data_IF_932732630229
#
_entry.id   IF_932732630229
#
_cell.length_a   1.000
_cell.length_b   1.000
_cell.length_c   1.000
_cell.angle_alpha   90.00
_cell.angle_beta   90.00
_cell.angle_gamma   90.00
#
_symmetry.space_group_name_H-M   'P 1'
#
loop_
_entity.id
_entity.type
_entity.pdbx_description
1 polymer ?
#
# COMPACT_ATOMS: atom_id res chain seq x y z
N UNK A 1 -29.17 -9.96 17.24
CA UNK A 1 -27.59 -9.99 16.32
C UNK A 1 -27.10 -10.90 16.90
N UNK A 2 -27.73 -12.01 16.39
CA UNK A 2 -26.96 -13.40 16.86
C UNK A 2 -27.02 -14.65 15.67
N UNK A 3 -27.06 -13.97 14.32
CA UNK A 3 -27.15 -14.97 12.97
C UNK A 3 -25.76 -14.83 12.55
N UNK A 4 -25.04 -13.60 12.60
CA UNK A 4 -23.16 -12.95 11.82
C UNK A 4 -22.30 -14.70 12.85
N UNK A 5 -22.71 -15.54 14.40
CA UNK A 5 -22.09 -16.48 14.77
C UNK A 5 -22.24 -17.70 14.59
N UNK A 6 -23.30 -17.85 13.38
CA UNK A 6 -23.45 -18.99 13.28
C UNK A 6 -22.55 -20.06 12.56
N UNK A 7 -21.88 -20.84 12.87
CA UNK A 7 -20.74 -21.66 11.59
C UNK A 7 -21.70 -22.21 10.97
N UNK A 8 -22.72 -23.09 10.62
CA UNK A 8 -23.76 -23.97 10.19
C UNK A 8 -24.57 -22.93 9.03
N UNK A 9 -24.54 -21.38 9.59
CA UNK A 9 -25.32 -21.04 8.55
C UNK A 9 -25.19 -21.10 7.19
N UNK A 10 -26.25 -21.18 6.18
CA UNK A 10 -26.09 -21.16 4.58
C UNK A 10 -25.35 -20.11 4.36
N UNK A 11 -24.22 -20.02 3.76
CA UNK A 11 -23.73 -18.57 3.05
C UNK A 11 -24.64 -18.05 2.16
N UNK A 12 -25.47 -16.58 2.23
CA UNK A 12 -26.09 -16.18 1.71
C UNK A 12 -25.44 -15.01 0.55
N UNK A 13 -25.68 -16.16 -0.83
CA UNK A 13 -25.11 -15.66 -2.06
C UNK A 13 -25.56 -14.62 -2.93
N UNK A 14 -25.62 -13.22 -2.26
CA UNK A 14 -26.04 -11.93 -3.10
C UNK A 14 -25.16 -12.13 -4.29
N UNK A 15 -25.62 -12.78 -5.45
CA UNK A 15 -25.41 -12.39 -6.85
C UNK A 15 -26.10 -13.47 -7.72
N UNK A 16 -27.78 -14.57 -7.33
CA UNK A 16 -28.13 -15.00 -8.24
C UNK A 16 -30.03 -14.73 -7.59
N UNK A 17 -30.38 -13.82 -7.42
CA UNK A 17 -31.94 -13.94 -7.14
C UNK A 17 -32.46 -13.02 -8.19
N UNK A 18 -33.73 -13.64 -8.47
CA UNK A 18 -34.73 -13.33 -8.82
C UNK A 18 -35.00 -11.63 -9.27
N UNK A 19 -35.47 -10.66 -10.36
CA UNK A 19 -35.64 -9.48 -10.85
C UNK A 19 -36.92 -9.02 -10.08
N UNK A 20 -36.50 -8.23 -9.03
CA UNK A 20 -37.24 -7.51 -8.73
C UNK A 20 -37.00 -6.52 -7.37
N UNK A 21 -35.88 -6.83 -6.65
CA UNK A 21 -35.63 -6.69 -5.43
C UNK A 21 -34.42 -5.62 -5.21
N UNK A 22 -33.45 -6.01 -6.54
CA UNK A 22 -32.47 -5.63 -6.97
C UNK A 22 -32.59 -3.62 -7.17
N UNK A 23 -33.17 -3.59 -7.76
CA UNK A 23 -33.46 -2.10 -8.35
C UNK A 23 -33.84 -0.98 -7.02
N UNK A 24 -34.50 -1.62 -5.86
CA UNK A 24 -34.85 -0.60 -4.96
C UNK A 24 -33.47 -0.18 -4.23
N UNK A 25 -32.62 -1.59 -3.57
CA UNK A 25 -31.28 -1.33 -3.47
C UNK A 25 -30.45 -0.69 -3.99
N UNK A 26 -30.09 -0.69 -4.84
CA UNK A 26 -29.44 0.35 -5.97
C UNK A 26 -29.96 1.89 -6.12
N UNK A 27 -30.95 1.50 -6.33
CA UNK A 27 -31.63 3.42 -6.19
C UNK A 27 -30.96 3.92 -4.88
N UNK A 28 -31.29 3.20 -3.66
CA UNK A 28 -31.50 3.51 -2.45
C UNK A 28 -29.96 3.34 -1.61
N UNK A 29 -28.95 2.71 -2.16
CA UNK A 29 -27.51 3.03 -1.68
C UNK A 29 -26.77 4.21 -1.72
N UNK A 30 -27.49 5.32 -2.77
CA UNK A 30 -26.49 6.31 -2.35
C UNK A 30 -27.24 6.91 -0.99
N UNK A 31 -29.01 6.65 -1.08
CA UNK A 31 -29.22 7.67 -0.33
C UNK A 31 -28.95 6.98 1.18
N UNK A 32 -28.97 5.48 1.25
CA UNK A 32 -28.80 4.94 2.63
C UNK A 32 -27.24 5.08 3.07
N UNK A 33 -25.98 5.94 1.98
CA UNK A 33 -24.69 6.37 2.62
C UNK A 33 -24.72 7.73 3.01
N UNK A 34 -25.91 8.62 2.39
CA UNK A 34 -26.28 9.69 2.61
C UNK A 34 -26.87 10.25 4.14
N UNK A 35 -27.97 9.13 4.33
CA UNK A 35 -28.19 8.97 5.71
C UNK A 35 -27.48 8.52 6.85
N UNK A 36 -26.52 7.90 6.47
CA UNK A 36 -25.54 7.61 7.55
C UNK A 36 -24.75 7.94 7.92
N UNK A 37 -23.90 8.77 6.74
CA UNK A 37 -23.37 9.64 6.73
C UNK A 37 -23.23 10.78 7.55
N UNK A 38 -24.26 11.34 7.46
CA UNK A 38 -25.01 12.76 7.70
C UNK A 38 -25.61 12.41 9.39
N UNK A 39 -26.25 11.35 9.76
CA UNK A 39 -26.00 11.01 11.21
C UNK A 39 -24.96 10.84 11.95
N UNK A 40 -23.82 10.00 11.33
CA UNK A 40 -22.30 9.60 12.06
C UNK A 40 -22.08 11.16 12.07
N UNK A 41 -22.35 12.16 11.39
CA UNK A 41 -22.17 13.40 11.27
C UNK A 41 -22.37 14.27 12.42
N UNK A 42 -23.52 14.43 12.33
CA UNK A 42 -24.32 14.88 13.26
C UNK A 42 -24.08 14.35 14.77
N UNK A 43 -24.14 12.92 15.05
CA UNK A 43 -24.05 12.34 16.24
C UNK A 43 -22.34 12.61 16.52
N UNK A 44 -21.27 12.41 16.35
CA UNK A 44 -19.75 12.65 16.72
C UNK A 44 -19.95 14.50 17.65
N UNK A 45 -19.48 14.33 19.05
CA UNK A 45 -19.88 15.01 20.66
C UNK A 45 -18.70 15.27 20.42
N UNK A 46 -17.65 15.02 19.76
CA UNK A 46 -16.12 16.01 20.08
C UNK A 46 -16.11 17.21 19.63
N UNK A 47 -16.43 17.33 18.78
CA UNK A 47 -15.98 18.34 17.44
C UNK A 47 -16.75 19.91 17.78
N UNK A 48 -18.32 19.73 17.57
CA UNK A 48 -18.97 20.77 17.96
C UNK A 48 -21.00 21.10 18.57
N UNK A 49 -21.24 21.38 18.33
CA UNK A 49 -22.88 21.35 18.60
C UNK A 49 -23.40 20.29 18.21
N UNK A 50 -24.32 19.86 18.06
CA UNK A 50 -25.01 18.96 16.74
C UNK A 50 -26.10 19.63 15.89
N UNK A 51 -26.58 20.51 16.23
CA UNK A 51 -27.69 21.19 16.02
C UNK A 51 -26.69 22.25 14.55
N UNK A 52 -25.40 22.80 15.25
CA UNK A 52 -24.67 23.56 14.30
C UNK A 52 -24.55 23.07 13.00
N UNK A 53 -23.57 21.64 13.34
CA UNK A 53 -23.48 20.27 12.30
C UNK A 53 -24.52 20.16 11.51
N UNK A 54 -26.03 20.09 12.27
CA UNK A 54 -27.18 20.18 11.17
C UNK A 54 -27.27 20.95 10.02
N UNK A 55 -27.31 22.07 11.05
CA UNK A 55 -27.42 23.38 9.60
C UNK A 55 -26.47 23.33 8.84
N UNK A 56 -24.81 22.83 9.00
CA UNK A 56 -24.01 22.63 8.24
C UNK A 56 -24.17 21.77 7.18
N UNK A 57 -25.46 20.70 7.15
CA UNK A 57 -26.06 19.56 6.38
C UNK A 57 -27.09 20.07 5.60
N UNK A 58 -27.76 20.44 6.03
CA UNK A 58 -29.11 21.72 5.69
C UNK A 58 -28.74 21.97 4.35
N UNK A 59 -27.50 23.12 5.05
CA UNK A 59 -27.02 24.54 3.98
C UNK A 59 -26.92 23.50 2.08
N UNK A 60 -26.15 22.39 2.81
CA UNK A 60 -25.24 21.77 1.20
C UNK A 60 -26.54 21.20 1.03
N UNK A 61 -27.43 20.38 1.05
CA UNK A 61 -28.82 19.82 1.39
C UNK A 61 -29.65 20.88 0.47
N UNK A 62 -30.18 21.87 0.41
CA UNK A 62 -30.76 22.71 0.00
C UNK A 62 -29.78 23.63 -1.07
N UNK A 63 -28.43 23.26 -1.48
CA UNK A 63 -27.95 24.34 -2.62
C UNK A 63 -28.32 23.15 -3.91
N UNK A 64 -29.12 24.44 -5.35
CA UNK A 64 -29.52 23.88 -6.59
C UNK A 64 -27.87 23.39 -7.00
N UNK A 65 -28.50 22.36 -7.82
CA UNK A 65 -27.30 21.51 -9.28
C UNK A 65 -26.15 21.29 -8.35
N UNK A 66 -26.10 20.80 -7.37
CA UNK A 66 -25.37 19.78 -6.57
C UNK A 66 -25.55 18.66 -6.43
N UNK A 67 -24.41 17.53 -6.64
CA UNK A 67 -24.24 16.12 -6.51
C UNK A 67 -25.27 15.93 -5.65
N UNK A 68 -25.52 14.43 -5.67
CA UNK A 68 -25.70 13.70 -4.31
C UNK A 68 -24.50 13.12 -3.35
N UNK A 69 -23.28 13.00 -3.97
CA UNK A 69 -22.12 12.51 -3.27
C UNK A 69 -21.60 14.45 -2.70
N UNK A 70 -21.56 14.98 -3.72
CA UNK A 70 -21.52 16.57 -2.89
C UNK A 70 -22.11 16.87 -1.31
N UNK A 71 -23.61 16.94 -1.74
CA UNK A 71 -24.39 16.93 -0.37
C UNK A 71 -23.61 15.87 0.50
N UNK A 72 -23.12 14.82 0.14
CA UNK A 72 -22.53 13.41 1.76
C UNK A 72 -21.82 14.12 1.77
N UNK A 73 -20.19 14.31 1.22
CA UNK A 73 -19.52 14.33 1.17
C UNK A 73 -18.78 16.15 2.23
N UNK A 74 -18.76 17.21 1.34
CA UNK A 74 -18.60 17.99 1.16
C UNK A 74 -19.28 19.08 2.77
N UNK A 75 -20.21 18.68 2.94
CA UNK A 75 -20.32 19.12 4.80
C UNK A 75 -19.33 18.73 5.35
N UNK A 76 -18.54 17.49 5.59
CA UNK A 76 -17.53 16.60 6.25
C UNK A 76 -16.66 16.89 5.66
N UNK A 77 -16.24 17.44 4.45
CA UNK A 77 -14.83 18.14 4.04
C UNK A 77 -14.81 19.15 4.83
N UNK A 78 -15.77 20.41 4.34
CA UNK A 78 -15.72 21.47 4.68
C UNK A 78 -15.18 22.51 6.03
N UNK A 79 -15.15 21.49 7.11
CA UNK A 79 -15.03 21.73 8.25
C UNK A 79 -13.38 20.85 8.72
N UNK A 80 -13.07 20.40 7.42
CA UNK A 80 -10.81 20.82 7.33
C UNK A 80 -10.84 22.12 7.53
N UNK A 81 -11.27 22.92 6.28
CA UNK A 81 -10.74 23.91 6.16
C UNK A 81 -12.42 25.50 6.50
N UNK A 82 -12.60 25.10 6.90
CA UNK A 82 -13.68 26.06 7.85
C UNK A 82 -12.74 26.95 8.85
N UNK A 83 -12.68 27.91 8.97
CA UNK A 83 -11.90 28.83 10.05
C UNK A 83 -10.72 29.31 9.82
N UNK A 84 -9.91 28.80 8.93
CA UNK A 84 -8.83 29.19 8.52
C UNK A 84 -7.91 30.25 8.12
N UNK A 85 -7.24 31.14 8.18
CA UNK A 85 -6.89 32.03 7.79
C UNK A 85 -6.06 31.63 6.34
N UNK A 86 -6.10 33.00 5.55
CA UNK A 86 -5.73 32.59 3.54
C UNK A 86 -3.90 31.69 3.83
N UNK A 87 -3.56 32.05 4.66
CA UNK A 87 -1.72 32.06 4.77
C UNK A 87 -2.07 30.17 5.22
N UNK A 88 -3.08 30.51 5.91
CA UNK A 88 -2.84 28.48 6.72
C UNK A 88 -3.88 27.45 5.66
N UNK A 89 -4.45 28.16 5.10
CA UNK A 89 -5.38 27.42 4.40
C UNK A 89 -4.66 26.55 3.04
N UNK A 90 -3.35 27.13 2.88
CA UNK A 90 -2.94 26.10 1.74
C UNK A 90 -2.12 24.82 2.39
N UNK A 91 -1.53 25.18 3.50
CA UNK A 91 -1.10 23.99 4.86
C UNK A 91 -1.59 23.22 5.18
N UNK A 92 -3.05 23.36 5.50
CA UNK A 92 -4.05 22.26 5.94
C UNK A 92 -4.44 21.34 4.48
N UNK A 93 -4.79 21.96 3.24
CA UNK A 93 -4.97 21.18 2.03
C UNK A 93 -3.77 20.39 2.02
N UNK A 94 -2.41 21.05 1.79
CA UNK A 94 -1.50 19.45 1.22
C UNK A 94 -1.81 18.69 2.52
N UNK A 95 -1.36 19.39 3.84
CA UNK A 95 -1.05 18.08 4.48
C UNK A 95 -2.54 17.29 4.94
N UNK A 96 -3.51 17.70 4.52
CA UNK A 96 -4.56 16.64 4.48
C UNK A 96 -4.77 15.99 3.17
N UNK A 97 -4.49 16.45 1.88
CA UNK A 97 -3.64 15.48 0.63
C UNK A 97 -3.36 14.40 1.19
N UNK A 98 -1.52 14.44 1.46
CA UNK A 98 -0.96 13.86 1.87
C UNK A 98 -0.84 12.84 2.77
N UNK A 99 -2.02 13.04 4.21
CA UNK A 99 -2.42 11.79 5.09
C UNK A 99 -3.22 11.18 4.38
N UNK A 100 -4.79 12.35 4.50
CA UNK A 100 -5.77 11.20 4.13
C UNK A 100 -6.27 10.81 2.33
N UNK A 101 -5.53 11.50 1.33
CA UNK A 101 -4.68 11.01 0.11
C UNK A 101 -4.44 9.61 0.21
N UNK A 102 -2.91 9.69 0.91
CA UNK A 102 -2.22 8.40 1.39
C UNK A 102 -3.22 7.24 1.64
N UNK A 103 -4.57 7.75 2.72
CA UNK A 103 -4.92 6.37 3.54
C UNK A 103 -6.41 5.98 2.49
N UNK A 104 -7.14 7.05 1.40
CA UNK A 104 -7.70 6.41 0.59
C UNK A 104 -7.25 5.55 -0.23
N UNK A 105 -6.09 5.38 -0.46
CA UNK A 105 -4.96 4.96 -1.89
C UNK A 105 -4.65 4.20 -1.50
N UNK A 106 -4.93 3.55 -0.36
CA UNK A 106 -3.83 2.22 0.38
C UNK A 106 -4.55 1.15 0.16
N UNK A 107 -3.82 -0.19 -0.92
CA UNK A 107 -4.12 -1.06 -1.32
C UNK A 107 -4.25 -1.75 -0.10
N UNK A 108 -4.12 -1.77 1.05
CA UNK A 108 -4.72 -2.22 2.50
C UNK A 108 -4.87 -1.43 3.04
N UNK A 109 -5.79 -0.86 4.40
CA UNK A 109 -5.62 0.04 5.31
C UNK A 109 -4.45 -0.46 6.45
N UNK A 110 -3.93 0.48 6.91
CA UNK A 110 -3.02 0.42 7.92
C UNK A 110 -3.29 0.84 9.05
N UNK A 111 -2.93 0.83 10.16
CA UNK A 111 -3.17 1.40 11.67
C UNK A 111 -2.54 2.86 11.66
N UNK A 112 -2.82 3.28 12.80
CA UNK A 112 -2.16 4.74 12.88
C UNK A 112 -0.77 4.85 13.05
N UNK A 113 0.23 3.98 13.92
CA UNK A 113 1.14 3.86 14.13
C UNK A 113 2.35 3.07 12.74
N UNK A 114 1.27 2.27 11.77
CA UNK A 114 2.22 1.85 10.93
C UNK A 114 1.72 3.37 9.61
N UNK A 115 1.02 3.87 9.49
CA UNK A 115 0.57 5.34 9.03
C UNK A 115 1.44 6.35 9.30
N UNK A 116 1.48 6.38 10.25
CA UNK A 116 2.93 7.64 11.07
C UNK A 116 4.23 7.39 10.68
N UNK A 117 4.71 5.73 10.75
CA UNK A 117 6.32 5.46 10.29
C UNK A 117 6.41 5.68 8.78
N UNK A 118 5.08 5.16 7.53
CA UNK A 118 5.17 5.73 6.65
C UNK A 118 5.39 6.77 5.69
N UNK A 119 4.28 7.59 6.17
CA UNK A 119 4.27 9.42 5.76
C UNK A 119 5.77 9.96 6.96
N UNK A 120 6.35 9.77 7.80
CA UNK A 120 6.77 10.54 8.55
C UNK A 120 5.79 11.51 9.39
N UNK A 121 4.95 11.56 9.49
CA UNK A 121 3.63 12.42 10.04
C UNK A 121 3.73 11.62 11.60
N UNK A 122 3.79 12.53 12.75
CA UNK A 122 3.09 12.12 14.22
C UNK A 122 2.13 11.69 14.02
N UNK A 123 1.86 10.67 14.83
CA UNK A 123 0.67 9.92 15.29
C UNK A 123 -0.32 11.06 15.71
N UNK A 124 -0.19 12.10 16.44
CA UNK A 124 -0.81 12.86 17.07
C UNK A 124 -1.53 13.86 15.98
N UNK A 125 -0.97 14.11 15.00
CA UNK A 125 -1.33 14.76 14.00
C UNK A 125 -2.44 14.21 12.95
N UNK A 126 -1.70 12.95 12.76
CA UNK A 126 -2.70 12.00 11.62
C UNK A 126 -4.00 12.00 13.04
N UNK A 127 -4.02 11.45 13.78
CA UNK A 127 -5.35 11.27 14.71
C UNK A 127 -6.43 12.63 14.93
N UNK A 128 -5.20 13.92 14.84
CA UNK A 128 -6.37 15.14 15.06
C UNK A 128 -6.82 15.22 14.09
N UNK A 129 -6.73 14.61 12.55
CA UNK A 129 -7.27 15.16 11.40
C UNK A 129 -8.35 13.70 11.07
N UNK A 130 -8.30 12.86 11.39
CA UNK A 130 -9.07 11.45 11.83
C UNK A 130 -10.29 11.94 12.73
N UNK A 131 -9.95 12.43 13.52
CA UNK A 131 -11.01 13.12 14.18
C UNK A 131 -12.01 13.74 13.81
N UNK A 132 -11.80 14.52 12.76
CA UNK A 132 -12.48 15.19 11.55
C UNK A 132 -13.67 14.50 10.79
N UNK A 133 -13.07 13.11 10.28
CA UNK A 133 -13.30 12.56 9.61
C UNK A 133 -14.19 11.01 9.71
N UNK A 134 -14.59 10.82 11.38
CA UNK A 134 -15.34 9.44 12.31
C UNK A 134 -16.90 9.77 10.95
N UNK A 135 -17.37 10.33 10.35
CA UNK A 135 -18.15 10.19 9.82
C UNK A 135 -17.82 9.55 7.67
N UNK A 136 -16.68 9.21 7.97
CA UNK A 136 -16.33 8.53 6.32
C UNK A 136 -15.39 7.63 6.58
N UNK A 137 -14.66 7.86 7.81
CA UNK A 137 -13.33 6.66 8.31
C UNK A 137 -13.86 6.51 9.37
N UNK A 138 -13.65 5.23 9.89
CA UNK A 138 -13.61 4.08 11.25
C UNK A 138 -12.21 4.40 11.18
N UNK A 139 -11.76 5.20 12.56
CA UNK A 139 -10.31 5.13 13.52
C UNK A 139 -10.78 4.91 14.65
N UNK A 140 -10.53 3.51 15.09
CA UNK A 140 -10.63 3.06 16.50
C UNK A 140 -9.63 3.54 17.49
N UNK A 141 -10.11 3.17 18.85
CA UNK A 141 -9.33 3.71 19.96
C UNK A 141 -7.77 3.14 19.76
N UNK A 142 -8.09 2.06 19.40
CA UNK A 142 -6.39 1.45 19.53
C UNK A 142 -6.19 1.69 18.51
N UNK A 143 -4.69 2.48 18.15
CA UNK A 143 -3.44 3.11 17.16
C UNK A 143 -3.22 1.83 16.31
N UNK A 144 -3.32 0.36 17.01
CA UNK A 144 -2.70 -0.66 15.92
C UNK A 144 -4.18 -1.38 15.27
N UNK A 145 -5.14 -0.87 15.17
CA UNK A 145 -6.13 -1.18 14.78
C UNK A 145 -6.06 -0.53 12.98
N UNK A 146 -5.91 -1.13 12.33
CA UNK A 146 -6.33 -0.21 10.72
C UNK A 146 -7.19 0.61 10.60
N UNK A 147 -6.94 1.83 10.66
CA UNK A 147 -8.14 2.93 10.21
C UNK A 147 -8.79 2.43 8.01
N UNK A 148 -10.48 2.49 8.74
CA UNK A 148 -10.69 2.48 7.05
C UNK A 148 -11.63 3.05 7.00
N UNK A 149 -12.04 3.21 5.23
CA UNK A 149 -12.97 3.92 5.10
C UNK A 149 -14.36 2.89 4.88
N UNK A 150 -15.74 3.67 5.72
CA UNK A 150 -16.70 3.85 5.29
C UNK A 150 -17.44 3.07 4.37
N UNK A 151 -16.79 3.89 3.37
CA UNK A 151 -17.54 3.59 1.88
C UNK A 151 -16.30 3.88 0.84
N UNK A 152 -16.67 2.90 -0.31
CA UNK A 152 -15.64 3.58 -1.37
C UNK A 152 -16.19 4.51 -1.98
N UNK A 153 -17.18 4.80 -2.36
CA UNK A 153 -17.45 6.25 -2.91
C UNK A 153 -16.88 7.71 -2.23
N UNK A 154 -16.55 7.40 -0.86
CA UNK A 154 -15.47 8.23 -0.25
C UNK A 154 -13.87 8.81 -1.52
N UNK A 155 -13.25 8.05 -1.71
CA UNK A 155 -12.63 7.56 -1.95
C UNK A 155 -12.61 7.97 -3.49
N UNK A 156 -13.99 7.58 -4.29
CA UNK A 156 -13.72 8.05 -5.48
C UNK A 156 -14.49 9.41 -5.53
N UNK A 157 -15.93 10.02 -4.67
CA UNK A 157 -15.40 11.24 -4.78
C UNK A 157 -13.97 12.13 -4.86
N UNK A 158 -13.18 11.90 -3.57
CA UNK A 158 -12.03 12.49 -3.68
C UNK A 158 -10.93 12.59 -4.66
N UNK A 159 -11.05 11.59 -5.49
CA UNK A 159 -9.76 11.37 -6.54
C UNK A 159 -10.37 12.07 -7.96
N UNK A 160 -11.80 12.17 -7.99
CA UNK A 160 -12.38 12.18 -9.00
C UNK A 160 -12.23 13.95 -9.71
N UNK A 161 -11.54 13.76 -10.75
CA UNK A 161 -10.91 15.50 -11.27
C UNK A 161 -12.06 16.39 -11.37
N UNK A 162 -13.20 15.88 -11.39
CA UNK A 162 -14.82 16.69 -12.23
C UNK A 162 -15.31 17.35 -10.90
N UNK A 163 -14.73 16.54 -9.44
CA UNK A 163 -14.83 17.27 -8.13
C UNK A 163 -14.27 18.39 -7.92
N UNK A 164 -12.85 18.76 -8.44
CA UNK A 164 -11.84 19.78 -8.23
C UNK A 164 -12.32 21.24 -8.13
N UNK A 165 -13.76 21.61 -8.61
CA UNK A 165 -14.49 22.63 -8.58
C UNK A 165 -15.05 22.35 -7.08
N UNK A 166 -15.77 21.62 -7.22
CA UNK A 166 -16.44 21.80 -5.62
C UNK A 166 -15.65 21.65 -4.20
N UNK A 167 -14.35 21.04 -4.23
CA UNK A 167 -13.57 21.37 -3.34
C UNK A 167 -11.97 21.38 -3.53
N UNK A 168 -11.30 21.93 -2.33
CA UNK A 168 -9.94 21.92 -3.00
C UNK A 168 -9.17 20.96 -2.13
N UNK A 169 -9.53 20.08 -1.54
CA UNK A 169 -9.12 18.92 -1.12
C UNK A 169 -9.52 17.41 -1.43
N UNK A 170 -9.72 17.49 -3.13
CA UNK A 170 -9.14 16.95 -4.15
C UNK A 170 -7.78 16.00 -4.22
N UNK A 171 -7.80 15.36 -4.37
CA UNK A 171 -6.67 14.28 -4.58
C UNK A 171 -6.26 13.96 -6.06
N UNK A 172 -4.67 13.76 -6.32
CA UNK A 172 -4.34 13.39 -7.41
C UNK A 172 -3.75 12.30 -7.32
N UNK A 173 -3.99 11.09 -7.63
CA UNK A 173 -3.63 9.83 -7.63
C UNK A 173 -2.21 9.65 -7.95
N UNK A 174 -2.13 10.26 -9.04
CA UNK A 174 -1.13 9.72 -9.89
C UNK A 174 0.31 10.44 -8.43
N UNK A 175 0.26 11.74 -8.64
CA UNK A 175 1.07 12.02 -7.57
C UNK A 175 1.05 11.89 -6.31
N UNK A 176 -0.09 11.46 -5.79
CA UNK A 176 -0.18 10.43 -4.12
C UNK A 176 0.62 9.04 -4.58
N UNK A 177 0.12 8.80 -5.59
CA UNK A 177 1.04 7.20 -5.98
C UNK A 177 2.58 7.22 -5.87
N UNK A 178 2.93 8.33 -6.06
CA UNK A 178 3.94 8.45 -6.58
C UNK A 178 4.56 8.97 -4.63
N UNK A 179 4.10 9.35 -4.35
CA UNK A 179 4.30 9.99 -3.04
C UNK A 179 4.29 8.47 -2.00
N UNK A 180 3.67 7.63 -2.28
CA UNK A 180 3.16 6.72 -1.44
C UNK A 180 4.71 5.31 -1.60
N UNK A 181 4.86 5.46 -3.25
CA UNK A 181 5.93 4.75 -3.77
C UNK A 181 7.51 5.22 -2.97
N UNK A 182 7.58 6.93 -2.78
CA UNK A 182 9.10 7.36 -2.29
C UNK A 182 8.85 6.42 -0.92
N UNK A 183 7.78 7.05 0.00
CA UNK A 183 7.86 6.84 1.18
C UNK A 183 7.97 5.26 1.65
N UNK A 184 7.37 4.35 0.53
CA UNK A 184 8.04 2.84 0.62
C UNK A 184 9.21 2.76 0.81
N UNK A 185 10.09 3.17 -0.52
CA UNK A 185 11.52 3.28 -1.01
C UNK A 185 11.80 3.92 0.66
N UNK A 186 11.93 5.07 1.19
CA UNK A 186 12.47 5.58 2.35
C UNK A 186 12.45 4.32 3.27
N UNK A 187 11.23 3.61 3.69
CA UNK A 187 11.06 2.75 4.76
C UNK A 187 11.86 1.52 4.43
N UNK A 188 12.13 0.89 3.56
CA UNK A 188 12.70 0.26 3.05
C UNK A 188 14.38 0.31 3.02
N UNK A 189 15.14 1.68 2.56
CA UNK A 189 16.30 1.66 2.61
C UNK A 189 16.62 1.91 4.18
N UNK A 190 15.88 2.14 5.04
CA UNK A 190 16.29 2.87 6.19
C UNK A 190 16.53 1.06 7.26
N UNK A 191 15.08 0.43 7.08
CA UNK A 191 14.96 -0.74 7.82
C UNK A 191 15.43 -1.98 6.98
N UNK A 192 15.87 -2.47 5.69
CA UNK A 192 16.14 -3.45 4.95
C UNK A 192 17.72 -3.85 5.09
N UNK A 193 18.11 -4.80 5.62
CA UNK A 193 20.19 -5.03 5.55
C UNK A 193 19.66 -6.80 5.59
N UNK A 194 21.13 -7.11 5.39
CA UNK A 194 21.40 -8.43 4.50
C UNK A 194 21.10 -9.15 6.48
N UNK A 195 20.42 -10.23 6.04
CA UNK A 195 20.23 -10.88 7.38
C UNK A 195 19.23 -10.44 8.06
N UNK A 196 17.87 -9.69 8.06
CA UNK A 196 17.22 -9.08 8.66
C UNK A 196 16.56 -9.94 10.10
N UNK A 197 16.65 -11.21 10.40
CA UNK A 197 16.39 -11.85 11.05
C UNK A 197 17.79 -12.04 12.25
N UNK A 198 19.00 -11.66 11.77
CA UNK A 198 20.10 -11.83 12.11
C UNK A 198 20.08 -13.66 12.76
N UNK A 199 19.82 -14.62 11.83
CA UNK A 199 20.52 -16.07 11.79
C UNK A 199 21.53 -16.40 11.73
N UNK A 200 22.10 -15.70 11.29
CA UNK A 200 24.06 -15.75 11.07
C UNK A 200 24.68 -17.02 10.02
N UNK A 201 23.79 -17.76 10.00
CA UNK A 201 24.43 -18.84 9.19
C UNK A 201 23.51 -19.19 8.36
N UNK A 202 23.90 -19.14 6.79
CA UNK A 202 23.78 -19.38 5.88
C UNK A 202 22.47 -20.94 5.61
N UNK A 203 22.50 -21.79 6.07
CA UNK A 203 22.59 -23.05 6.38
C UNK A 203 21.05 -22.89 7.01
N UNK A 204 20.70 -21.65 7.69
CA UNK A 204 19.32 -21.49 8.95
C UNK A 204 18.50 -21.47 7.79
N UNK A 205 17.61 -22.61 8.15
CA UNK A 205 16.08 -23.47 7.95
C UNK A 205 15.33 -21.91 7.86
N UNK A 206 14.17 -21.47 7.38
CA UNK A 206 12.97 -19.96 7.78
C UNK A 206 12.20 -20.97 9.16
N UNK A 207 12.18 -21.99 8.80
CA UNK A 207 11.06 -22.48 10.28
C UNK A 207 12.28 -22.67 11.65
N UNK A 208 13.43 -22.08 11.59
CA UNK A 208 13.84 -21.57 12.62
C UNK A 208 13.86 -20.80 12.91
N UNK A 209 13.26 -19.32 12.41
CA UNK A 209 13.29 -18.53 13.02
C UNK A 209 11.81 -18.15 13.54
N UNK A 210 12.11 -17.64 15.39
CA UNK A 210 10.84 -17.26 15.69
C UNK A 210 9.90 -16.27 15.70
N UNK A 211 8.84 -15.96 15.51
CA UNK A 211 7.37 -15.45 14.68
C UNK A 211 7.61 -13.70 15.35
N UNK A 212 8.18 -13.88 16.97
CA UNK A 212 8.51 -12.55 17.33
C UNK A 212 9.60 -11.99 16.80
N UNK A 213 10.97 -12.54 16.16
CA UNK A 213 12.10 -12.24 15.25
C UNK A 213 11.86 -11.55 14.23
N UNK A 214 10.90 -12.09 13.61
CA UNK A 214 9.69 -11.84 12.55
C UNK A 214 9.25 -10.27 12.82
N UNK A 215 8.42 -10.55 13.38
CA UNK A 215 7.52 -8.93 13.79
C UNK A 215 8.71 -7.99 14.11
N UNK A 216 9.55 -8.15 14.93
CA UNK A 216 10.56 -7.02 15.59
C UNK A 216 11.42 -6.84 14.10
N UNK A 217 11.99 -7.72 12.93
CA UNK A 217 12.72 -7.51 12.19
C UNK A 217 11.86 -6.74 11.03
N UNK A 218 10.66 -7.39 10.68
CA UNK A 218 9.92 -6.77 9.51
C UNK A 218 8.58 -6.31 10.55
N UNK A 219 8.37 -5.10 11.04
CA UNK A 219 6.83 -4.26 11.58
C UNK A 219 6.38 -4.09 10.04
N UNK A 220 4.72 -3.92 10.45
CA UNK A 220 3.87 -3.77 9.93
C UNK A 220 4.47 -2.53 8.71
N UNK A 221 4.79 -1.73 8.95
CA UNK A 221 5.15 -0.77 7.53
C UNK A 221 6.20 -1.07 6.91
N UNK A 222 7.13 -1.85 7.48
CA UNK A 222 8.26 -2.60 6.59
C UNK A 222 7.85 -3.48 5.82
N UNK A 223 6.66 -4.35 6.30
CA UNK A 223 5.67 -5.26 5.59
C UNK A 223 5.19 -5.01 4.12
N UNK A 224 4.59 -4.04 4.49
CA UNK A 224 3.39 -3.29 3.32
C UNK A 224 4.20 -2.39 2.19
N UNK A 225 5.71 -1.80 2.69
CA UNK A 225 6.31 -1.75 1.72
C UNK A 225 7.14 -2.44 0.50
N UNK A 226 7.10 -3.45 1.20
CA UNK A 226 8.11 -4.44 0.47
C UNK A 226 7.03 -4.92 -0.73
N UNK A 227 5.82 -5.34 -0.20
CA UNK A 227 4.54 -5.43 -0.74
C UNK A 227 4.14 -4.74 -2.03
N UNK A 228 4.22 -3.59 -1.84
CA UNK A 228 3.27 -2.55 -2.47
C UNK A 228 4.02 -1.07 -3.10
N UNK A 229 5.25 -0.76 -2.65
CA UNK A 229 5.84 0.09 -3.55
C UNK A 229 5.68 -0.09 -5.28
N UNK A 230 6.19 -1.40 -5.81
CA UNK A 230 6.07 -1.32 -7.13
C UNK A 230 4.56 -1.29 -7.66
N UNK A 231 3.53 -1.42 -7.21
CA UNK A 231 2.33 -1.21 -7.44
C UNK A 231 2.06 0.31 -7.12
N UNK A 232 2.32 1.16 -6.19
CA UNK A 232 2.39 2.40 -6.23
C UNK A 232 3.18 3.41 -7.52
N UNK A 233 4.29 2.83 -7.72
CA UNK A 233 5.13 3.24 -8.68
C UNK A 233 4.68 3.50 -9.91
N UNK A 234 4.25 1.81 -10.38
CA UNK A 234 3.53 1.84 -11.83
C UNK A 234 2.19 2.86 -11.68
N UNK A 235 1.44 2.95 -10.64
CA UNK A 235 0.26 3.86 -11.04
C UNK A 235 0.67 4.94 -10.64
N UNK A 236 1.66 4.99 -10.23
CA UNK A 236 2.29 7.09 -10.73
C UNK A 236 2.59 7.46 -12.14
N UNK A 237 2.55 6.36 -13.09
CA UNK A 237 3.02 6.90 -14.14
C UNK A 237 4.14 7.63 -14.67
N UNK A 238 4.46 7.71 -13.98
CA UNK A 238 6.51 8.39 -13.32
C UNK A 238 7.10 7.55 -13.70
N UNK A 239 8.20 8.24 -14.77
CA UNK A 239 9.00 7.50 -15.34
C UNK A 239 10.31 7.64 -14.02
N UNK A 240 10.89 6.47 -14.07
CA UNK A 240 12.25 6.30 -12.66
C UNK A 240 13.50 7.12 -13.29
N UNK A 241 13.64 8.17 -12.93
CA UNK A 241 14.79 9.22 -13.13
C UNK A 241 15.81 9.18 -11.85
N UNK A 242 16.08 8.19 -11.08
CA UNK A 242 16.73 7.74 -9.94
C UNK A 242 17.99 6.72 -10.29
N UNK A 243 19.16 7.15 -10.75
CA UNK A 243 20.67 6.40 -10.19
C UNK A 243 20.38 5.61 -8.81
N UNK A 244 20.51 4.42 -9.45
CA UNK A 244 20.58 3.31 -8.38
C UNK A 244 21.88 3.16 -7.51
N UNK A 245 22.17 3.98 -6.33
CA UNK A 245 23.29 4.54 -5.84
C UNK A 245 22.79 3.22 -4.57
N UNK A 246 23.55 2.49 -4.33
CA UNK A 246 23.44 1.81 -3.46
C UNK A 246 22.17 0.73 -3.15
N UNK A 247 22.85 -0.39 -3.99
CA UNK A 247 21.59 -1.44 -3.91
C UNK A 247 21.37 -2.10 -2.38
N UNK A 248 20.04 -2.61 -2.38
CA UNK A 248 19.70 -3.08 -0.80
C UNK A 248 18.04 -3.62 -2.59
N UNK A 249 17.62 -4.70 -2.05
CA UNK A 249 16.50 -5.22 -1.94
C UNK A 249 16.17 -6.48 -1.64
N UNK A 250 14.87 -6.66 -0.99
CA UNK A 250 14.27 -7.65 0.11
C UNK A 250 13.35 -8.81 -0.61
N UNK A 251 13.29 -9.72 -0.47
CA UNK A 251 12.62 -11.13 -0.78
C UNK A 251 11.02 -10.89 -1.04
N UNK A 252 10.52 -10.07 -1.97
CA UNK A 252 9.12 -10.53 -2.43
C UNK A 252 8.85 -9.82 -3.73
N UNK A 253 9.62 -9.81 -5.39
CA UNK A 253 9.77 -9.02 -5.95
C UNK A 253 9.09 -9.97 -7.10
N UNK A 254 8.30 -11.44 -7.53
CA UNK A 254 8.00 -12.26 -7.93
C UNK A 254 6.67 -12.59 -9.56
N UNK A 255 5.74 -10.91 -9.00
CA UNK A 255 4.77 -11.54 -10.06
C UNK A 255 4.11 -10.37 -10.77
N UNK A 256 4.87 -8.77 -10.34
CA UNK A 256 4.30 -7.88 -10.98
C UNK A 256 5.15 -7.05 -12.10
N UNK A 257 6.81 -8.26 -12.35
CA UNK A 257 7.53 -7.49 -12.58
C UNK A 257 7.58 -7.44 -14.51
N UNK A 258 6.93 -7.94 -15.31
CA UNK A 258 6.73 -8.36 -16.42
C UNK A 258 6.60 -7.47 -17.41
N UNK A 259 5.30 -6.71 -17.00
CA UNK A 259 4.90 -5.94 -18.25
C UNK A 259 5.00 -4.57 -18.19
N UNK A 260 5.88 -4.26 -17.54
CA UNK A 260 6.23 -2.68 -17.09
C UNK A 260 7.66 -2.43 -17.36
N UNK A 261 8.67 -3.50 -17.46
CA UNK A 261 9.91 -3.29 -17.86
C UNK A 261 10.15 -2.52 -19.36
N UNK A 262 9.33 -2.21 -20.28
CA UNK A 262 9.62 -1.91 -21.39
C UNK A 262 9.17 -0.08 -21.24
N UNK A 263 8.88 0.28 -20.34
CA UNK A 263 9.02 1.64 -20.38
C UNK A 263 9.96 2.53 -20.09
N UNK A 264 10.70 1.59 -19.16
CA UNK A 264 11.88 2.22 -18.46
C UNK A 264 13.10 2.46 -19.23
N UNK A 265 14.62 3.20 -18.88
CA UNK A 265 15.68 3.50 -19.46
C UNK A 265 16.15 2.03 -19.89
N UNK A 266 16.80 1.87 -20.77
CA UNK A 266 17.50 0.30 -21.37
C UNK A 266 17.79 -0.41 -20.16
N UNK A 267 18.82 0.32 -19.61
CA UNK A 267 19.27 -0.22 -18.14
C UNK A 267 18.72 -0.92 -17.42
N UNK A 268 17.77 0.16 -17.17
CA UNK A 268 16.86 -0.62 -15.88
C UNK A 268 16.32 -1.60 -15.94
N UNK A 269 15.75 -1.38 -17.02
CA UNK A 269 15.07 -2.80 -17.46
C UNK A 269 15.66 -4.03 -17.84
N UNK A 270 16.96 -3.92 -18.27
CA UNK A 270 18.05 -5.09 -18.58
C UNK A 270 18.33 -5.74 -17.00
N UNK A 271 18.73 -4.83 -15.85
CA UNK A 271 18.96 -5.00 -14.47
C UNK A 271 18.06 -5.67 -13.81
N UNK A 272 16.69 -5.47 -14.31
CA UNK A 272 15.49 -6.03 -13.56
C UNK A 272 15.36 -7.13 -14.07
N UNK A 273 14.77 -7.69 -15.08
CA UNK A 273 15.00 -8.88 -16.26
C UNK A 273 15.99 -9.76 -15.36
N UNK A 274 17.47 -8.90 -15.19
CA UNK A 274 18.66 -10.31 -14.63
C UNK A 274 18.08 -10.48 -13.52
N UNK A 275 17.79 -9.79 -12.56
CA UNK A 275 17.75 -9.91 -10.83
C UNK A 275 16.13 -10.57 -10.96
N UNK A 276 14.77 -10.50 -11.91
CA UNK A 276 14.28 -11.40 -11.95
C UNK A 276 14.96 -13.08 -11.94
N UNK A 277 15.67 -13.24 -12.90
CA UNK A 277 16.25 -14.62 -13.59
C UNK A 277 17.08 -15.39 -12.37
N UNK A 278 17.62 -14.48 -11.68
CA UNK A 278 18.19 -14.72 -10.70
C UNK A 278 17.61 -15.40 -9.25
N UNK A 279 16.38 -14.19 -8.72
CA UNK A 279 15.45 -14.72 -7.67
C UNK A 279 14.71 -15.82 -8.18
N UNK A 280 14.08 -16.37 -9.62
CA UNK A 280 13.27 -17.53 -9.91
C UNK A 280 14.19 -18.62 -9.72
N UNK A 281 15.40 -18.55 -10.03
CA UNK A 281 16.55 -19.83 -10.52
C UNK A 281 16.59 -20.19 -9.02
N UNK A 282 16.52 -19.64 -7.85
CA UNK A 282 16.94 -19.83 -6.71
C UNK A 282 15.71 -20.04 -5.39
N UNK A 283 14.41 -19.56 -5.49
CA UNK A 283 13.24 -19.49 -5.37
C UNK A 283 13.22 -20.41 -4.81
N UNK A 284 13.03 -21.81 -4.76
CA UNK A 284 12.85 -23.42 -3.85
C UNK A 284 14.19 -23.09 -2.87
N UNK A 285 15.32 -23.01 -2.76
CA UNK A 285 16.21 -22.88 -2.10
C UNK A 285 16.00 -21.97 -1.03
N UNK A 286 15.90 -20.50 -1.57
CA UNK A 286 15.56 -19.19 -0.55
C UNK A 286 14.12 -19.41 0.27
N UNK A 287 13.55 -20.25 -0.15
CA UNK A 287 12.03 -20.09 0.19
C UNK A 287 12.12 -20.72 2.05
N UNK A 288 13.11 -21.79 1.82
CA UNK A 288 13.64 -22.89 2.64
C UNK A 288 14.84 -21.83 3.68
N UNK A 289 15.79 -21.49 3.22
CA UNK A 289 16.91 -20.97 3.42
C UNK A 289 17.10 -19.55 3.19
N UNK A 290 16.65 -18.63 3.77
CA UNK A 290 16.61 -17.07 3.23
C UNK A 290 17.50 -16.54 2.86
N UNK A 291 18.90 -17.31 3.76
CA UNK A 291 19.85 -16.39 3.87
C UNK A 291 21.16 -16.74 2.37
N UNK A 292 20.41 -17.95 1.96
CA UNK A 292 20.74 -18.02 0.18
C UNK A 292 20.69 -17.22 -0.67
N UNK A 293 19.82 -16.42 -0.55
CA UNK A 293 19.68 -14.91 -1.59
C UNK A 293 21.02 -14.57 -1.44
N UNK A 294 21.59 -14.27 -0.45
CA UNK A 294 23.00 -13.38 -0.48
C UNK A 294 23.93 -14.34 -1.00
N UNK A 295 24.11 -15.05 -0.90
CA UNK A 295 25.33 -16.20 -1.29
C UNK A 295 24.62 -17.26 -2.31
N UNK A 296 24.15 -18.13 -2.47
CA UNK A 296 24.21 -18.99 -3.33
C UNK A 296 23.37 -18.67 -4.96
N UNK A 297 21.94 -17.45 -4.68
CA UNK A 297 21.58 -16.46 -5.48
C UNK A 297 22.93 -16.14 -6.76
N UNK A 298 23.97 -15.15 -5.99
CA UNK A 298 24.95 -14.51 -6.38
C UNK A 298 26.26 -15.40 -6.64
N UNK A 299 26.64 -16.71 -6.23
CA UNK A 299 27.47 -17.58 -6.30
C UNK A 299 26.91 -18.29 -7.46
N UNK A 300 26.17 -19.14 -8.08
CA UNK A 300 25.81 -19.61 -8.96
C UNK A 300 25.04 -18.26 -10.01
N UNK A 301 24.70 -17.45 -9.87
CA UNK A 301 24.38 -16.31 -11.16
C UNK A 301 25.32 -16.55 -12.44
N UNK A 302 24.78 -16.34 -13.76
CA UNK A 302 25.88 -16.65 -14.66
C UNK A 302 26.92 -15.66 -14.63
N UNK A 303 28.19 -15.39 -14.83
CA UNK A 303 29.02 -14.86 -14.82
C UNK A 303 29.33 -13.59 -15.12
N UNK A 304 28.45 -13.54 -16.72
CA UNK A 304 28.48 -12.28 -17.23
C UNK A 304 27.09 -11.47 -17.23
N UNK A 305 25.98 -12.18 -16.55
CA UNK A 305 24.92 -11.80 -15.40
C UNK A 305 25.14 -10.17 -14.97
N UNK A 306 23.99 -9.17 -15.14
CA UNK A 306 24.23 -8.07 -14.57
C UNK A 306 24.21 -7.98 -13.19
N UNK A 307 23.48 -8.61 -12.39
CA UNK A 307 23.79 -8.71 -11.23
C UNK A 307 24.67 -9.30 -10.90
N UNK A 308 25.39 -10.34 -11.56
CA UNK A 308 26.46 -10.97 -10.54
C UNK A 308 27.52 -9.97 -10.96
N UNK A 309 27.87 -9.56 -11.90
CA UNK A 309 28.83 -8.49 -11.88
C UNK A 309 28.64 -6.71 -11.24
N UNK A 310 27.39 -6.81 -10.81
CA UNK A 310 26.86 -5.28 -9.90
C UNK A 310 27.14 -5.62 -8.48
N UNK A 311 27.12 -6.95 -8.16
CA UNK A 311 27.22 -7.45 -6.91
C UNK A 311 28.60 -8.11 -6.71
N UNK A 312 29.30 -8.13 -7.25
CA UNK A 312 30.58 -9.14 -7.28
C UNK A 312 31.67 -8.88 -5.83
N UNK A 313 31.66 -7.48 -5.48
CA UNK A 313 31.80 -7.56 -4.47
C UNK A 313 31.41 -8.07 -3.14
N UNK A 314 30.14 -8.19 -3.52
CA UNK A 314 29.54 -9.50 -2.14
C UNK A 314 30.11 -10.96 -1.77
N UNK A 315 30.78 -11.07 -3.16
CA UNK A 315 30.56 -12.47 -2.83
C UNK A 315 31.54 -13.14 -1.62
N UNK A 316 31.00 -13.71 -1.34
CA UNK A 316 31.41 -14.41 0.09
C UNK A 316 33.15 -15.06 0.15
N UNK A 317 34.41 -14.24 0.48
CA UNK A 317 36.01 -14.38 -0.04
C UNK A 317 36.03 -16.56 1.25
N UNK A 318 35.11 -16.58 1.80
CA UNK A 318 35.35 -17.95 2.22
C UNK A 318 35.27 -19.30 1.22
N UNK A 319 34.62 -18.76 -0.19
CA UNK A 319 34.04 -19.92 -0.90
C UNK A 319 35.24 -19.54 -2.35
N UNK A 320 36.14 -20.28 -2.11
CA UNK A 320 37.15 -20.21 -3.33
C UNK A 320 37.85 -21.71 -3.36
N UNK A 321 37.97 -22.19 -4.24
CA UNK A 321 37.83 -21.77 -5.78
C UNK A 321 35.99 -21.56 -6.24
N UNK A 322 35.60 -20.57 -6.61
CA UNK A 322 34.24 -20.90 -6.97
C UNK A 322 33.41 -21.52 -7.89
N UNK A 323 32.10 -21.91 -7.80
CA UNK A 323 31.61 -23.26 -8.60
C UNK A 323 32.18 -22.68 -10.05
N UNK A 324 32.27 -23.66 -10.87
CA UNK A 324 31.79 -23.41 -12.42
C UNK A 324 30.23 -23.44 -12.69
N UNK A 325 30.58 -21.93 -13.27
CA UNK A 325 28.67 -21.77 -14.14
C UNK A 325 29.03 -21.61 -15.63
N UNK A 326 27.35 -21.10 -15.74
CA UNK A 326 27.49 -20.75 -16.64
C UNK A 326 28.24 -19.36 -17.28
N UNK A 327 28.61 -18.94 -18.42
CA UNK A 327 28.90 -17.64 -18.94
C UNK A 327 27.76 -16.29 -18.83
N UNK A 328 26.78 -16.86 -19.70
CA UNK A 328 25.60 -16.75 -19.65
C UNK A 328 24.08 -16.97 -19.35
N UNK A 329 22.72 -16.70 -19.26
CA UNK A 329 21.78 -17.42 -19.08
C UNK A 329 21.54 -18.10 -19.99
N UNK A 330 21.67 -19.48 -19.94
CA UNK A 330 20.76 -20.34 -20.88
C UNK A 330 19.35 -19.84 -21.04
N UNK A 331 19.26 -20.61 -22.30
CA UNK A 331 17.69 -20.55 -23.21
C UNK A 331 16.60 -20.81 -22.56
N UNK A 332 17.01 -21.83 -21.62
CA UNK A 332 15.90 -23.16 -21.40
C UNK A 332 15.86 -22.81 -19.16
N UNK A 333 16.35 -21.66 -18.68
CA UNK A 333 16.85 -21.59 -17.34
C UNK A 333 15.31 -21.05 -16.34
N UNK A 334 14.05 -21.66 -17.34
CA UNK A 334 12.67 -22.05 -16.09
C UNK A 334 12.58 -23.55 -15.96
N UNK A 335 13.32 -24.29 -16.43
CA UNK A 335 13.12 -25.34 -16.55
C UNK A 335 13.43 -26.15 -15.05
N UNK A 336 12.45 -26.35 -13.87
CA UNK A 336 12.39 -26.80 -12.54
C UNK A 336 13.05 -27.78 -12.48
N UNK A 337 14.34 -28.28 -12.31
CA UNK A 337 15.10 -29.51 -11.75
C UNK A 337 14.27 -30.40 -10.28
N UNK A 338 13.77 -31.49 -10.66
CA UNK A 338 13.18 -31.81 -9.89
C UNK A 338 12.13 -33.57 -10.02
N UNK A 339 12.37 -33.66 -11.11
CA UNK A 339 11.95 -34.75 -12.01
C UNK A 339 13.10 -35.79 -12.07
N UNK A 340 13.88 -36.04 -11.87
CA UNK A 340 14.61 -37.15 -12.41
C UNK A 340 15.08 -38.16 -11.80
N UNK A 341 14.00 -39.02 -11.03
CA UNK A 341 14.40 -40.39 -10.43
C UNK A 341 13.38 -41.72 -11.37
N UNK A 342 14.03 -42.72 -11.08
CA UNK A 342 14.34 -43.36 -12.57
C UNK A 342 13.09 -43.91 -12.87
#
# INVERSE_FOLDING_TARGET
MRWVDDPVAKGMWWLNGMAGTGKSTIRAFPLFISADTACRFVAEPKIDDPNARLQKVLKYRNKANTSALDKTYLPVLAQQIDDLSSDDEGEVIEKFRYVIGTIVLLSRPLSVVALSAILDVPQKSIMARLDWLHAVLDAPSSQNIPVRMLHLSFRDFLVDPANRSSTPLCIDEMQSHSAIAQNCIRIMKVNLRRDLCNMRAPGAPRTAIPQQTIETSLPPEVQYACQYWVHYWKESKVLFIGKCEHGRWSHKLTYEFTDYVQENSHEVSVFLRDARRVILSHRAAVDKWPLQVYVSALVFAPKNGIIRKTFDGELPAWLFPLPMVNLDWDACAATLEGHDDP
#
